data_IF_331439729874
#
_entry.id   IF_331439729874
#
_cell.length_a   1.000
_cell.length_b   1.000
_cell.length_c   1.000
_cell.angle_alpha   90.00
_cell.angle_beta   90.00
_cell.angle_gamma   90.00
#
_symmetry.space_group_name_H-M   'P 1'
#
loop_
_entity.id
_entity.type
_entity.pdbx_description
1 polymer ?
#
# COMPACT_ATOMS: atom_id res chain seq x y z
N UNK A 1 -28.69 -21.23 -21.38
CA UNK A 1 -28.59 -22.71 -21.35
C UNK A 1 -27.12 -23.08 -21.55
N UNK A 2 -26.58 -23.32 -20.57
CA UNK A 2 -24.41 -23.60 -21.02
C UNK A 2 -23.70 -22.14 -20.70
N UNK A 3 -24.52 -21.24 -19.58
CA UNK A 3 -23.54 -20.72 -18.75
C UNK A 3 -22.52 -21.67 -17.96
N UNK A 4 -21.68 -21.02 -17.95
CA UNK A 4 -20.29 -21.36 -16.74
C UNK A 4 -20.24 -20.31 -15.68
N UNK A 5 -20.52 -20.82 -14.50
CA UNK A 5 -20.09 -19.74 -13.41
C UNK A 5 -19.42 -19.94 -12.28
N UNK A 6 -18.09 -19.38 -12.10
CA UNK A 6 -17.48 -19.81 -11.16
C UNK A 6 -17.42 -18.46 -10.24
N UNK A 7 -17.20 -19.05 -8.41
CA UNK A 7 -16.76 -18.24 -7.40
C UNK A 7 -15.04 -18.39 -7.29
N UNK A 8 -14.75 -17.56 -6.81
CA UNK A 8 -13.57 -17.95 -5.65
C UNK A 8 -13.50 -17.01 -4.88
N UNK A 9 -12.87 -16.87 -3.78
CA UNK A 9 -12.38 -15.76 -2.54
C UNK A 9 -10.94 -15.25 -1.83
N UNK A 10 -10.34 -14.40 -1.87
CA UNK A 10 -9.54 -14.51 -1.56
C UNK A 10 -9.04 -13.73 0.09
N UNK A 11 -8.41 -14.64 1.30
CA UNK A 11 -9.13 -13.88 2.23
C UNK A 11 -7.91 -13.35 3.06
N UNK A 12 -8.54 -12.39 3.21
CA UNK A 12 -7.63 -11.10 3.51
C UNK A 12 -6.79 -11.20 4.81
N UNK A 13 -6.77 -12.34 5.41
CA UNK A 13 -6.02 -12.35 6.33
C UNK A 13 -4.71 -12.78 6.28
N UNK A 14 -4.99 -13.97 4.84
CA UNK A 14 -3.72 -14.74 4.63
C UNK A 14 -3.07 -13.78 3.63
N UNK A 15 -3.79 -13.10 2.88
CA UNK A 15 -2.88 -12.01 2.10
C UNK A 15 -2.59 -10.68 3.06
N UNK A 16 -2.49 -10.28 4.11
CA UNK A 16 -1.83 -9.69 4.63
C UNK A 16 -0.72 -10.49 5.44
N UNK A 17 -0.82 -11.70 6.29
CA UNK A 17 0.40 -12.60 6.49
C UNK A 17 1.09 -12.10 5.30
N UNK A 18 1.06 -12.69 4.01
CA UNK A 18 1.65 -13.20 3.13
C UNK A 18 2.38 -11.23 2.74
N UNK A 19 2.11 -10.41 2.21
CA UNK A 19 2.14 -9.58 1.95
C UNK A 19 3.43 -8.72 3.49
N UNK A 20 2.96 -8.61 4.60
CA UNK A 20 4.07 -8.86 6.23
C UNK A 20 5.25 -9.57 5.89
N UNK A 21 5.23 -10.79 5.05
CA UNK A 21 6.16 -11.85 5.26
C UNK A 21 7.03 -11.42 3.84
N UNK A 22 6.95 -11.24 2.65
CA UNK A 22 7.44 -10.81 1.51
C UNK A 22 8.27 -9.26 1.90
N UNK A 23 7.36 -8.58 2.47
CA UNK A 23 8.33 -7.32 3.21
C UNK A 23 9.24 -7.26 3.67
N UNK A 24 9.18 -8.23 4.64
CA UNK A 24 10.28 -8.56 5.78
C UNK A 24 11.74 -9.27 4.87
N UNK A 25 10.80 -9.99 4.02
CA UNK A 25 11.86 -11.07 3.11
C UNK A 25 12.88 -10.20 1.98
N UNK A 26 11.96 -9.32 1.15
CA UNK A 26 12.51 -8.48 0.30
C UNK A 26 14.03 -7.82 1.06
N UNK A 27 13.46 -7.40 2.21
CA UNK A 27 14.52 -6.03 3.30
C UNK A 27 15.71 -7.79 3.69
N UNK A 28 15.19 -8.82 4.00
CA UNK A 28 16.42 -9.71 4.98
C UNK A 28 17.44 -10.07 3.19
N UNK A 29 16.64 -10.15 2.23
CA UNK A 29 17.67 -10.83 1.00
C UNK A 29 18.30 -9.70 0.66
N UNK A 30 17.77 -8.50 0.86
CA UNK A 30 18.39 -7.19 0.10
C UNK A 30 18.11 -7.03 -1.22
N UNK A 31 16.94 -7.74 -1.78
CA UNK A 31 16.37 -7.33 -2.80
C UNK A 31 15.13 -6.30 -2.96
N UNK A 32 15.08 -5.95 -3.87
CA UNK A 32 13.54 -4.59 -4.34
C UNK A 32 12.83 -5.43 -4.10
N UNK A 33 11.61 -4.91 -2.91
CA UNK A 33 10.29 -5.47 -3.47
C UNK A 33 9.38 -4.81 -4.43
N UNK A 34 8.71 -5.88 -5.47
CA UNK A 34 7.63 -4.98 -6.48
C UNK A 34 6.38 -5.50 -5.94
N UNK A 35 5.47 -5.04 -6.83
CA UNK A 35 4.16 -5.14 -6.57
C UNK A 35 3.28 -5.41 -7.99
N UNK A 36 3.20 -6.52 -8.85
CA UNK A 36 2.34 -6.91 -10.11
C UNK A 36 1.52 -7.09 -9.60
N UNK A 37 -0.07 -5.65 -10.43
CA UNK A 37 -1.27 -6.51 -9.67
C UNK A 37 -1.80 -5.54 -11.82
N UNK A 38 -3.19 -5.63 -11.80
CA UNK A 38 -3.45 -5.49 -12.99
C UNK A 38 -5.06 -4.45 -12.39
N UNK A 39 -4.83 -3.61 -11.68
CA UNK A 39 -5.55 -2.59 -11.14
C UNK A 39 -6.86 -1.56 -12.47
N UNK A 40 -6.33 -1.46 -13.17
CA UNK A 40 -7.09 -1.00 -14.41
C UNK A 40 -8.32 -1.64 -14.59
N UNK A 41 -7.80 -3.23 -15.22
CA UNK A 41 -9.16 -3.81 -15.52
C UNK A 41 -10.08 -4.37 -14.61
N UNK A 42 -9.21 -4.72 -13.52
CA UNK A 42 -9.72 -5.47 -12.68
C UNK A 42 -9.72 -4.62 -10.85
N UNK A 43 -11.20 -3.58 -11.36
CA UNK A 43 -11.57 -2.48 -11.11
C UNK A 43 -12.20 -2.34 -9.87
N UNK A 44 -12.01 -3.56 -9.39
CA UNK A 44 -12.35 -3.95 -7.45
C UNK A 44 -11.52 -4.16 -6.53
N UNK A 45 -11.26 -5.52 -7.39
CA UNK A 45 -10.23 -6.17 -6.41
C UNK A 45 -9.14 -6.17 -6.53
N UNK A 46 -8.22 -5.48 -7.60
CA UNK A 46 -7.00 -5.21 -7.46
C UNK A 46 -5.93 -3.72 -6.79
N UNK A 47 -7.35 -2.90 -6.34
CA UNK A 47 -7.26 -1.72 -6.05
C UNK A 47 -7.12 -2.09 -4.14
N UNK A 48 -8.09 -3.07 -3.91
CA UNK A 48 -7.92 -3.44 -2.64
C UNK A 48 -6.99 -4.25 -2.29
N UNK A 49 -6.32 -5.16 -3.08
CA UNK A 49 -5.48 -5.99 -2.93
C UNK A 49 -4.08 -5.44 -2.74
N UNK A 50 -3.95 -4.28 -3.78
CA UNK A 50 -3.00 -2.93 -3.55
C UNK A 50 -2.86 -1.78 -2.08
N UNK A 51 -3.88 -1.93 -1.52
CA UNK A 51 -4.22 -1.00 -0.65
C UNK A 51 -3.48 -1.64 0.34
N UNK A 52 -3.68 -3.07 0.42
CA UNK A 52 -3.48 -4.34 1.53
C UNK A 52 -1.77 -4.35 1.59
N UNK A 53 -0.84 -4.61 0.11
CA UNK A 53 0.25 -4.18 -0.06
C UNK A 53 0.79 -2.96 0.38
N UNK A 54 0.17 -1.78 0.19
CA UNK A 54 0.64 0.04 0.82
C UNK A 54 0.38 -0.39 2.48
N UNK A 55 -0.42 -1.07 3.04
CA UNK A 55 -0.53 -1.33 4.92
C UNK A 55 0.63 -1.99 5.61
N UNK A 56 0.69 -2.81 4.60
CA UNK A 56 1.69 -4.09 4.66
C UNK A 56 3.48 -3.50 4.64
N UNK A 57 3.54 -2.72 3.98
CA UNK A 57 4.86 -1.99 4.03
C UNK A 57 4.83 -0.52 4.94
N UNK A 58 3.62 -0.46 5.16
CA UNK A 58 3.31 1.06 6.38
C UNK A 58 3.24 0.70 7.52
N UNK A 59 3.38 -0.78 8.43
CA UNK A 59 2.55 -0.98 8.80
C UNK A 59 2.58 0.26 10.27
N UNK A 60 3.57 0.61 10.60
CA UNK A 60 3.19 1.75 11.97
C UNK A 60 2.69 2.88 11.56
N UNK A 61 2.74 3.39 10.57
CA UNK A 61 1.82 4.86 10.51
C UNK A 61 0.73 3.99 9.93
N UNK A 62 0.12 3.14 9.19
CA UNK A 62 -1.35 2.87 9.83
C UNK A 62 -2.23 2.57 10.99
N UNK A 63 -1.05 1.95 11.75
CA UNK A 63 -1.49 1.56 13.18
C UNK A 63 -2.05 2.95 14.01
N UNK A 64 -0.98 4.25 13.54
CA UNK A 64 -0.80 5.26 14.25
C UNK A 64 -1.79 6.40 13.97
N UNK A 65 -2.03 6.34 12.42
CA UNK A 65 -2.78 7.53 11.69
C UNK A 65 -3.77 6.84 10.55
N UNK A 66 -4.36 5.64 11.36
CA UNK A 66 -5.00 4.83 10.03
C UNK A 66 -6.30 5.27 10.04
N UNK A 67 -7.03 5.95 11.09
CA UNK A 67 -8.45 6.18 10.98
C UNK A 67 -8.26 7.87 11.11
N UNK A 68 -7.59 8.73 10.98
CA UNK A 68 -7.31 9.77 10.54
C UNK A 68 -7.13 10.22 9.60
N UNK A 69 -5.92 9.18 8.64
CA UNK A 69 -6.29 9.17 6.94
C UNK A 69 -8.14 8.64 6.48
N UNK A 70 -8.22 7.66 7.40
CA UNK A 70 -9.63 7.35 6.75
C UNK A 70 -10.97 7.91 6.59
N UNK A 71 -10.44 8.88 7.95
CA UNK A 71 -11.74 10.19 8.20
C UNK A 71 -11.72 11.57 6.85
N UNK A 72 -10.44 11.26 6.70
CA UNK A 72 -9.81 12.14 5.62
C UNK A 72 -10.06 12.07 3.89
N UNK A 73 -10.76 10.58 3.88
CA UNK A 73 -11.17 9.63 2.85
C UNK A 73 -9.46 9.61 2.09
N UNK A 74 -8.24 9.96 2.97
CA UNK A 74 -7.00 8.74 2.17
C UNK A 74 -7.12 7.48 2.09
N UNK A 75 -6.94 6.67 1.22
CA UNK A 75 -7.32 5.47 1.15
C UNK A 75 -6.14 5.11 0.07
N UNK A 76 -5.40 3.75 0.65
CA UNK A 76 -4.28 3.27 0.42
C UNK A 76 -4.13 2.33 -0.91
N UNK A 77 -5.68 2.15 -1.31
CA UNK A 77 -6.10 1.57 -2.28
C UNK A 77 -5.78 2.68 -3.51
N UNK A 78 -5.62 4.05 -3.38
CA UNK A 78 -5.14 4.74 -4.46
C UNK A 78 -3.67 4.89 -4.44
N UNK A 79 -3.10 4.30 -3.84
CA UNK A 79 -1.42 4.55 -3.39
C UNK A 79 -0.94 5.66 -2.55
N UNK A 80 0.31 5.30 -2.48
CA UNK A 80 1.00 6.64 -1.47
C UNK A 80 1.36 7.51 -2.14
N UNK A 81 1.33 7.62 -3.33
CA UNK A 81 0.63 9.32 -4.12
C UNK A 81 -0.56 10.04 -4.12
N UNK A 82 -1.70 9.04 -3.29
CA UNK A 82 -2.94 9.45 -3.36
C UNK A 82 -2.95 10.05 -1.72
N UNK A 83 -2.46 9.52 -0.83
CA UNK A 83 -2.17 10.18 0.12
C UNK A 83 -1.68 11.34 0.61
N UNK A 84 -0.34 11.01 -0.08
CA UNK A 84 0.74 12.39 0.49
C UNK A 84 0.37 13.67 -0.30
N UNK A 85 -0.35 13.27 -1.38
CA UNK A 85 -1.46 14.88 -1.99
C UNK A 85 -2.44 15.34 -1.26
N UNK A 86 -3.44 14.53 -0.56
CA UNK A 86 -4.28 14.63 0.29
C UNK A 86 -3.59 14.91 1.58
N UNK A 87 -2.26 14.98 2.38
CA UNK A 87 -2.54 15.21 3.64
C UNK A 87 -1.90 16.77 4.15
N UNK A 88 -2.28 17.47 2.64
CA UNK A 88 -2.15 19.22 3.01
C UNK A 88 -4.11 19.09 3.66
N UNK A 89 -4.99 17.99 3.99
CA UNK A 89 -6.43 18.41 4.28
C UNK A 89 -6.15 17.87 5.76
N UNK A 90 -5.25 17.56 6.45
CA UNK A 90 -4.91 17.56 7.81
C UNK A 90 -3.74 18.18 8.14
N UNK A 91 -3.91 19.45 8.61
CA UNK A 91 -3.03 20.38 8.88
C UNK A 91 -2.12 20.15 10.07
N UNK A 92 -2.78 19.53 11.06
CA UNK A 92 -2.41 19.20 12.51
C UNK A 92 -1.89 18.59 12.70
N UNK A 93 -1.66 17.09 11.61
CA UNK A 93 -0.65 15.73 11.87
C UNK A 93 0.09 15.61 10.56
N UNK A 94 -0.21 16.33 9.07
CA UNK A 94 -0.16 15.86 8.11
C UNK A 94 1.76 15.91 8.10
N UNK A 95 2.00 17.05 8.23
CA UNK A 95 4.03 16.41 8.45
C UNK A 95 4.18 15.35 9.11
N UNK A 96 3.33 15.03 10.42
CA UNK A 96 4.01 14.03 11.32
C UNK A 96 3.48 12.82 10.49
N UNK A 97 2.63 13.07 10.11
CA UNK A 97 2.30 11.62 9.48
C UNK A 97 3.33 11.42 7.50
N UNK A 98 3.26 12.37 7.28
CA UNK A 98 4.14 12.02 5.80
C UNK A 98 5.81 12.06 6.35
N UNK A 99 6.41 12.58 7.37
CA UNK A 99 7.80 12.00 8.33
C UNK A 99 7.56 10.42 8.33
N UNK A 100 6.39 9.84 9.04
CA UNK A 100 6.38 8.48 9.59
C UNK A 100 6.47 7.87 8.06
N UNK A 101 5.70 8.11 7.27
CA UNK A 101 5.91 7.43 5.97
C UNK A 101 7.50 7.35 5.16
N UNK A 102 8.46 8.38 5.23
CA UNK A 102 9.39 8.49 5.27
C UNK A 102 10.11 7.71 6.11
N UNK A 103 10.16 7.71 7.30
CA UNK A 103 11.14 6.61 8.24
C UNK A 103 10.51 5.16 7.53
N UNK A 104 9.38 4.87 7.49
CA UNK A 104 8.99 3.41 7.27
C UNK A 104 9.55 3.44 5.55
N UNK A 105 9.56 4.24 4.92
CA UNK A 105 10.82 3.98 3.77
C UNK A 105 12.14 3.91 3.64
N UNK A 106 12.47 4.77 4.67
CA UNK A 106 13.77 4.02 4.62
C UNK A 106 14.53 2.92 5.75
N UNK A 107 13.55 2.48 6.64
CA UNK A 107 13.69 1.30 7.31
C UNK A 107 13.22 0.46 6.25
N UNK A 108 12.11 0.26 5.62
CA UNK A 108 11.45 -0.52 4.70
C UNK A 108 12.58 -1.46 3.90
N UNK A 109 12.74 -2.37 2.65
CA UNK A 109 13.49 -2.72 1.85
C UNK A 109 13.21 -1.32 0.64
N UNK A 110 14.25 -1.72 -0.22
CA UNK A 110 14.10 -0.86 -1.81
C UNK A 110 13.26 -1.27 -2.47
N UNK A 111 12.21 -0.33 -2.96
CA UNK A 111 10.87 -0.81 -4.11
C UNK A 111 11.49 -0.49 -5.49
N UNK A 112 10.95 -1.57 -6.35
CA UNK A 112 10.86 -0.90 -7.48
C UNK A 112 10.57 0.51 -8.11
N UNK A 113 11.33 1.40 -9.22
CA UNK A 113 10.75 2.41 -8.97
C UNK A 113 9.87 2.89 -10.54
N UNK A 114 8.71 3.31 -10.41
CA UNK A 114 8.54 3.60 -11.69
C UNK A 114 9.22 5.01 -12.61
N UNK A 115 9.60 5.83 -11.85
CA UNK A 115 10.52 7.10 -12.12
C UNK A 115 11.14 7.78 -10.81
N UNK A 116 12.87 6.89 -11.10
CA UNK A 116 13.47 7.39 -10.18
C UNK A 116 14.26 8.38 -10.26
N UNK A 117 13.91 9.47 -10.92
CA UNK A 117 14.82 10.60 -11.01
C UNK A 117 13.49 11.72 -10.35
N UNK A 118 12.53 11.04 -10.19
CA UNK A 118 10.75 11.85 -9.39
C UNK A 118 10.89 11.14 -8.20
N UNK A 119 11.53 9.90 -7.99
CA UNK A 119 11.00 9.18 -6.59
C UNK A 119 10.13 8.43 -6.65
N UNK A 120 9.43 8.30 -7.50
CA UNK A 120 8.37 7.51 -8.10
C UNK A 120 8.17 6.23 -8.41
N UNK A 121 7.84 5.75 -6.61
CA UNK A 121 7.55 4.26 -6.64
C UNK A 121 6.41 3.43 -7.17
#
# INVERSE_FOLDING_TARGET
>A
KGEVVDAAVMRVAALREFFTAQVARAKAEGVLFSVHLKATMMKVSDPIIFGHAVRAFFPNTFAKYGDQLAAAGLTPNDGLGGILKGLGSLPDVGAEIQASFEAELAEGPALAMVDSDKGIT
#
